data_IF_884847197227
#
_entry.id   IF_884847197227
#
_cell.length_a   1.000
_cell.length_b   1.000
_cell.length_c   1.000
_cell.angle_alpha   90.00
_cell.angle_beta   90.00
_cell.angle_gamma   90.00
#
_symmetry.space_group_name_H-M   'P 1'
#
loop_
_entity.id
_entity.type
_entity.pdbx_description
1 polymer ?
#
# COMPACT_ATOMS: atom_id res chain seq x y z
N UNK A 1 -12.63 13.12 1.26
CA UNK A 1 -11.45 13.17 0.04
C UNK A 1 -11.04 11.85 -0.39
N UNK A 2 -11.39 11.12 -1.21
CA UNK A 2 -10.49 9.40 -1.05
C UNK A 2 -9.13 9.53 -1.33
N UNK A 3 -8.99 8.92 0.19
CA UNK A 3 -7.55 8.17 0.24
C UNK A 3 -7.18 7.43 -0.98
N UNK A 4 -7.20 7.72 -1.87
CA UNK A 4 -6.59 6.49 -3.18
C UNK A 4 -5.19 6.02 -2.69
N UNK A 5 -5.99 5.00 -2.42
CA UNK A 5 -5.52 3.36 -2.02
C UNK A 5 -4.32 3.25 -3.31
N UNK A 6 -3.20 3.82 -2.99
CA UNK A 6 -1.85 3.38 -4.12
C UNK A 6 -2.02 2.13 -4.54
N UNK A 7 -2.44 1.50 -5.48
CA UNK A 7 -2.61 -0.12 -5.89
C UNK A 7 -1.30 -1.03 -5.54
N UNK A 8 -1.45 -1.77 -4.37
CA UNK A 8 -0.37 -2.29 -3.91
C UNK A 8 -0.76 -3.67 -4.23
N UNK A 9 -0.30 -4.07 -5.27
CA UNK A 9 -0.40 -4.93 -6.79
C UNK A 9 -1.14 -5.77 -6.14
N UNK A 10 -2.14 -6.04 -6.09
CA UNK A 10 -3.18 -6.77 -5.44
C UNK A 10 -3.11 -8.20 -6.34
N UNK A 11 -1.86 -8.91 -5.99
CA UNK A 11 -1.85 -10.46 -5.79
C UNK A 11 -2.69 -11.36 -6.39
N UNK A 12 -3.82 -10.53 -5.71
CA UNK A 12 -5.11 -11.52 -5.70
C UNK A 12 -5.69 -11.20 -6.93
N UNK A 13 -6.11 -9.61 -7.06
CA UNK A 13 -6.12 -9.35 -8.79
C UNK A 13 -5.59 -9.96 -9.93
N UNK A 14 -4.57 -10.33 -9.58
CA UNK A 14 -3.65 -10.60 -10.71
C UNK A 14 -3.98 -12.15 -10.81
N UNK A 15 -4.24 -12.83 -9.76
CA UNK A 15 -4.94 -14.72 -10.02
C UNK A 15 -6.44 -14.71 -10.49
N UNK A 16 -6.75 -13.41 -9.92
CA UNK A 16 -8.33 -13.18 -10.48
C UNK A 16 -9.40 -13.77 -9.50
N UNK A 17 -9.02 -13.85 -7.90
CA UNK A 17 -9.34 -14.31 -6.99
C UNK A 17 -9.24 -12.86 -5.74
N UNK A 18 -10.36 -13.17 -4.69
CA UNK A 18 -11.13 -12.50 -3.88
C UNK A 18 -9.81 -12.73 -2.40
N UNK A 19 -9.71 -11.94 -2.01
CA UNK A 19 -8.75 -11.56 -0.71
C UNK A 19 -9.25 -12.61 0.61
N UNK A 20 -10.92 -13.17 0.36
CA UNK A 20 -11.21 -13.98 1.16
C UNK A 20 -11.38 -15.90 0.59
N UNK A 21 -10.81 -15.55 -0.83
CA UNK A 21 -9.97 -17.05 -0.97
C UNK A 21 -9.39 -17.92 -0.69
N UNK A 22 -9.64 -19.13 -0.55
CA UNK A 22 -8.72 -20.51 -0.04
C UNK A 22 -7.78 -20.40 -1.08
N UNK A 23 -6.81 -20.89 -0.22
CA UNK A 23 -5.51 -21.55 -0.83
C UNK A 23 -5.74 -22.76 -2.39
N UNK A 24 -7.07 -23.20 -1.62
CA UNK A 24 -7.57 -24.04 -2.79
C UNK A 24 -7.64 -23.74 -4.23
N UNK A 25 -8.52 -22.45 -4.03
CA UNK A 25 -9.21 -21.59 -4.99
C UNK A 25 -8.12 -21.40 -6.12
N UNK A 26 -7.07 -20.48 -5.22
CA UNK A 26 -5.86 -19.62 -5.31
C UNK A 26 -5.20 -20.25 -6.57
N UNK A 27 -5.29 -22.04 -6.03
CA UNK A 27 -4.43 -22.86 -6.73
C UNK A 27 -4.99 -23.14 -7.92
N UNK A 28 -6.40 -23.62 -8.03
CA UNK A 28 -6.92 -23.59 -9.19
C UNK A 28 -7.19 -22.43 -10.26
N UNK A 29 -7.23 -21.60 -9.89
CA UNK A 29 -7.09 -20.15 -11.06
C UNK A 29 -5.62 -20.16 -11.24
N UNK A 30 -4.34 -20.75 -10.47
CA UNK A 30 -3.07 -20.08 -10.54
C UNK A 30 -3.25 -20.92 -11.77
N UNK A 31 -3.23 -22.54 -11.72
CA UNK A 31 -3.01 -23.46 -12.88
C UNK A 31 -3.81 -23.37 -13.98
N UNK A 32 -4.93 -22.74 -14.41
CA UNK A 32 -5.82 -21.90 -15.13
C UNK A 32 -5.46 -20.89 -16.10
N UNK A 33 -5.01 -20.15 -15.25
CA UNK A 33 -3.77 -18.81 -16.04
C UNK A 33 -2.57 -19.51 -16.51
N UNK A 34 -2.02 -20.51 -15.54
CA UNK A 34 -0.69 -20.41 -16.03
C UNK A 34 -0.64 -21.76 -17.64
N UNK A 35 -1.77 -22.45 -17.67
CA UNK A 35 -2.59 -23.23 -18.95
C UNK A 35 -2.62 -21.42 -20.16
N UNK A 36 -3.04 -20.87 -19.77
CA UNK A 36 -3.75 -19.94 -20.96
C UNK A 36 -2.74 -18.79 -21.12
N UNK A 37 -1.85 -18.85 -20.58
CA UNK A 37 -0.49 -17.15 -20.53
C UNK A 37 1.47 -18.75 -21.12
N UNK A 38 1.02 -20.28 -20.89
CA UNK A 38 2.08 -21.08 -21.44
C UNK A 38 2.64 -20.55 -22.56
N UNK A 39 3.68 -20.53 -22.61
CA UNK A 39 4.73 -19.90 -24.10
C UNK A 39 4.71 -20.70 -25.16
N UNK A 40 4.38 -22.29 -24.67
CA UNK A 40 4.04 -23.49 -25.65
C UNK A 40 3.01 -22.87 -26.83
N UNK A 41 1.83 -23.05 -26.23
CA UNK A 41 0.78 -22.10 -27.15
C UNK A 41 0.43 -20.88 -27.81
N UNK A 42 1.78 -19.97 -27.45
CA UNK A 42 1.79 -18.86 -27.86
C UNK A 42 2.78 -18.98 -29.43
N UNK A 43 3.58 -20.20 -29.44
CA UNK A 43 4.68 -19.98 -30.68
C UNK A 43 3.85 -19.93 -31.97
N UNK A 44 2.55 -20.31 -31.98
CA UNK A 44 2.17 -21.01 -32.84
C UNK A 44 1.43 -19.74 -34.19
N UNK A 45 0.98 -18.73 -33.67
CA UNK A 45 0.25 -17.48 -34.57
C UNK A 45 -0.07 -16.45 -33.63
N UNK A 46 0.79 -16.06 -32.86
CA UNK A 46 0.77 -14.89 -31.85
C UNK A 46 1.59 -13.96 -31.94
N UNK A 47 1.96 -12.41 -32.75
CA UNK A 47 2.60 -11.45 -33.04
C UNK A 47 3.53 -11.19 -31.70
N UNK A 48 4.82 -10.58 -32.16
CA UNK A 48 5.86 -10.85 -31.11
C UNK A 48 5.34 -9.61 -29.64
N UNK A 49 4.44 -8.73 -29.85
CA UNK A 49 3.79 -8.04 -29.06
C UNK A 49 2.79 -9.01 -27.68
N UNK A 50 2.37 -9.97 -27.99
CA UNK A 50 1.33 -10.54 -27.50
C UNK A 50 2.04 -11.62 -26.61
N UNK A 51 3.54 -12.24 -27.10
CA UNK A 51 4.23 -12.88 -26.42
C UNK A 51 5.28 -12.44 -25.28
N UNK A 52 5.64 -11.24 -25.87
CA UNK A 52 6.09 -10.12 -23.98
C UNK A 52 5.02 -10.79 -23.15
N UNK A 53 3.58 -10.19 -23.45
CA UNK A 53 2.79 -9.44 -22.53
C UNK A 53 2.21 -10.90 -22.04
N UNK A 54 2.04 -11.96 -22.25
CA UNK A 54 2.32 -13.51 -21.95
C UNK A 54 3.27 -13.71 -20.89
N UNK A 55 4.50 -13.51 -21.38
CA UNK A 55 5.63 -13.98 -20.39
C UNK A 55 5.79 -12.83 -19.40
N UNK A 56 5.24 -11.45 -19.38
CA UNK A 56 4.93 -10.94 -18.14
C UNK A 56 4.03 -10.76 -17.52
N UNK A 57 2.87 -11.53 -17.92
CA UNK A 57 1.78 -11.70 -17.12
C UNK A 57 2.08 -13.26 -16.17
N UNK A 58 2.69 -14.04 -16.97
CA UNK A 58 2.89 -15.37 -16.27
C UNK A 58 4.53 -15.74 -15.40
N UNK A 59 4.92 -14.45 -15.43
CA UNK A 59 5.93 -13.70 -13.96
C UNK A 59 5.39 -13.50 -13.02
N UNK A 60 3.99 -12.48 -13.26
CA UNK A 60 3.06 -11.91 -12.21
C UNK A 60 2.14 -13.07 -11.73
N UNK A 61 1.97 -13.99 -12.42
CA UNK A 61 0.90 -14.45 -11.94
C UNK A 61 1.71 -15.86 -10.71
N UNK A 62 2.88 -16.25 -11.23
CA UNK A 62 3.97 -16.57 -10.78
C UNK A 62 4.48 -16.01 -9.24
N UNK A 63 4.66 -14.72 -9.32
CA UNK A 63 5.22 -14.52 -8.12
C UNK A 63 3.47 -14.33 -7.47
N UNK A 64 2.58 -13.82 -7.54
CA UNK A 64 1.36 -13.81 -6.88
C UNK A 64 1.07 -15.00 -6.33
N UNK A 65 1.15 -16.47 -6.87
CA UNK A 65 1.70 -18.02 -6.09
C UNK A 65 2.36 -17.92 -5.15
N UNK A 66 3.36 -17.15 -5.39
CA UNK A 66 4.85 -17.58 -4.64
C UNK A 66 4.19 -17.05 -3.32
N UNK A 67 3.61 -15.89 -2.98
CA UNK A 67 3.01 -15.10 -1.97
C UNK A 67 2.03 -15.46 -1.53
N UNK A 68 0.93 -15.85 -2.20
CA UNK A 68 -0.28 -16.22 -1.63
C UNK A 68 -0.78 -17.79 -1.38
N UNK A 69 0.18 -18.58 -2.54
CA UNK A 69 0.30 -19.89 -2.50
C UNK A 69 0.51 -20.88 -1.19
N UNK A 70 1.29 -19.97 -0.23
CA UNK A 70 1.05 -20.79 0.96
C UNK A 70 1.14 -20.02 2.43
N UNK A 71 0.40 -20.68 2.96
CA UNK A 71 -0.03 -20.10 4.36
C UNK A 71 1.22 -18.80 5.33
N UNK A 72 2.09 -19.55 5.59
CA UNK A 72 2.87 -18.78 5.72
C UNK A 72 3.81 -17.57 5.24
N UNK A 73 3.74 -17.91 3.76
CA UNK A 73 3.87 -16.66 2.95
C UNK A 73 2.79 -15.36 3.10
N UNK A 74 1.61 -15.98 2.87
CA UNK A 74 0.03 -15.26 2.76
C UNK A 74 0.58 -14.33 4.39
N UNK A 75 0.85 -14.82 5.31
CA UNK A 75 0.73 -14.58 6.43
C UNK A 75 1.71 -13.80 6.69
N UNK A 76 3.11 -13.92 6.09
CA UNK A 76 3.86 -13.02 5.88
C UNK A 76 4.09 -12.04 5.24
N UNK A 77 2.98 -11.82 4.23
CA UNK A 77 2.64 -10.86 3.39
C UNK A 77 1.35 -9.96 4.11
N UNK A 78 0.92 -10.41 4.82
CA UNK A 78 -0.63 -10.08 5.60
C UNK A 78 0.71 -9.03 6.69
N UNK A 79 1.02 -9.74 7.41
CA UNK A 79 1.94 -9.37 8.61
C UNK A 79 2.87 -7.86 8.00
N UNK A 80 4.13 -8.13 7.15
CA UNK A 80 4.54 -7.00 5.99
C UNK A 80 3.72 -6.15 6.03
N UNK A 81 2.31 -6.34 5.48
CA UNK A 81 1.28 -5.54 4.73
C UNK A 81 0.84 -4.12 6.18
N UNK A 82 0.85 -4.88 7.58
CA UNK A 82 0.45 -4.27 8.81
C UNK A 82 2.28 -3.90 8.96
N UNK A 83 2.76 -4.23 9.22
CA UNK A 83 4.22 -4.25 9.22
C UNK A 83 4.77 -3.02 8.69
N UNK A 84 4.83 -2.79 7.06
CA UNK A 84 5.07 -1.42 6.81
C UNK A 84 4.07 -0.19 6.98
N UNK A 85 2.95 -0.47 7.41
CA UNK A 85 1.64 0.90 8.27
C UNK A 85 2.29 1.22 9.36
N UNK A 86 3.05 0.06 10.55
CA UNK A 86 3.91 0.43 11.77
C UNK A 86 5.06 0.71 11.49
N UNK A 87 5.82 0.18 10.53
CA UNK A 87 6.89 0.65 10.40
C UNK A 87 7.30 2.43 10.15
N UNK A 88 5.90 2.54 9.39
CA UNK A 88 5.53 4.20 8.83
C UNK A 88 5.29 4.74 9.77
N UNK A 89 5.00 3.89 11.66
CA UNK A 89 5.27 4.83 12.37
C UNK A 89 6.75 5.53 12.80
N UNK A 90 7.41 5.86 12.30
CA UNK A 90 8.94 6.49 12.89
C UNK A 90 8.72 6.75 14.10
N UNK A 91 9.98 7.12 15.20
CA UNK A 91 9.75 7.57 16.24
C UNK A 91 9.04 8.55 16.93
N UNK A 92 7.75 8.35 17.63
CA UNK A 92 7.13 9.67 17.62
C UNK A 92 8.37 11.26 18.50
N UNK A 93 7.92 12.40 17.79
CA UNK A 93 8.92 13.09 18.16
C UNK A 93 8.67 13.60 19.21
N UNK A 94 6.93 14.10 19.18
CA UNK A 94 6.75 14.48 20.24
C UNK A 94 5.37 14.40 20.24
N UNK A 95 4.19 15.03 21.58
CA UNK A 95 3.15 14.83 21.62
C UNK A 95 2.59 16.13 21.45
N UNK A 96 1.95 17.11 20.29
CA UNK A 96 1.94 18.39 20.73
C UNK A 96 0.07 18.59 20.34
N UNK A 97 -0.25 19.72 21.54
CA UNK A 97 -1.89 19.91 21.17
C UNK A 97 -1.82 20.35 20.15
N UNK A 98 -3.41 20.46 19.50
CA UNK A 98 -3.27 21.01 17.99
C UNK A 98 -3.99 22.73 18.73
N UNK A 99 -3.63 23.07 19.74
CA UNK A 99 -3.79 24.12 20.08
C UNK A 99 -2.32 25.22 20.20
N UNK A 100 -1.02 24.32 19.86
CA UNK A 100 0.13 24.82 20.04
C UNK A 100 0.27 25.00 18.44
N UNK A 101 -0.08 24.60 17.59
CA UNK A 101 0.51 24.84 16.09
C UNK A 101 -0.72 26.08 15.77
N UNK A 102 0.33 26.57 14.68
CA UNK A 102 0.20 27.92 14.24
C UNK A 102 -0.84 27.42 13.07
N UNK A 103 -2.13 28.15 13.59
CA UNK A 103 -3.07 28.12 12.67
C UNK A 103 -3.06 29.16 11.18
N UNK A 104 -3.33 28.87 9.95
CA UNK A 104 -2.77 29.57 8.95
C UNK A 104 -4.83 30.01 8.38
N UNK A 105 -4.88 30.93 8.64
CA UNK A 105 -6.87 31.44 8.16
C UNK A 105 -6.78 31.66 6.73
N UNK A 106 -5.93 31.68 5.91
CA UNK A 106 -5.93 31.53 4.19
C UNK A 106 -6.11 30.39 3.88
N UNK A 107 -5.68 29.30 4.26
CA UNK A 107 -5.90 27.71 3.88
C UNK A 107 -6.33 26.59 4.92
N UNK A 108 -7.16 27.27 6.15
CA UNK A 108 -7.68 26.29 7.35
C UNK A 108 -6.48 25.37 7.48
N UNK A 109 -5.09 25.37 7.74
CA UNK A 109 -4.82 24.17 8.26
C UNK A 109 -3.84 24.70 9.21
N UNK A 110 -3.15 23.89 9.84
CA UNK A 110 -1.96 23.96 11.23
C UNK A 110 -1.53 23.31 10.80
N UNK A 111 -0.16 24.31 10.95
CA UNK A 111 1.86 24.26 10.94
C UNK A 111 2.37 24.33 11.60
N UNK A 112 3.56 23.31 11.91
CA UNK A 112 4.65 23.13 12.60
C UNK A 112 5.52 23.13 12.34
N UNK A 113 6.52 23.92 12.87
CA UNK A 113 8.03 23.68 12.08
C UNK A 113 8.82 22.09 12.69
N UNK A 114 9.46 21.41 12.15
CA UNK A 114 9.90 20.62 12.82
C UNK A 114 11.42 20.91 12.91
N UNK A 115 12.52 20.21 14.12
CA UNK A 115 13.47 20.29 14.14
C UNK A 115 14.72 20.03 13.33
N UNK A 116 14.24 19.27 11.88
CA UNK A 116 15.31 19.02 10.34
C UNK A 116 14.79 20.80 9.95
N UNK A 117 14.24 21.35 10.22
CA UNK A 117 13.56 22.76 8.89
C UNK A 117 13.10 22.39 8.13
N UNK A 118 12.00 21.00 8.26
CA UNK A 118 10.68 20.64 7.86
C UNK A 118 9.56 21.75 8.52
N UNK A 119 8.33 21.16 7.55
CA UNK A 119 7.22 21.77 8.26
C UNK A 119 6.20 20.31 8.57
N UNK A 120 5.62 19.82 9.22
CA UNK A 120 4.21 19.40 9.60
C UNK A 120 3.08 20.05 9.17
N UNK A 121 2.39 20.18 8.14
CA UNK A 121 1.16 20.41 8.24
C UNK A 121 -0.06 19.41 7.88
N UNK A 122 -1.16 20.12 8.46
CA UNK A 122 -2.67 19.44 8.65
C UNK A 122 -3.86 20.29 8.19
N UNK A 123 -4.81 20.08 7.24
CA UNK A 123 -5.96 20.67 7.32
C UNK A 123 -6.98 20.61 8.33
N UNK A 124 -7.63 21.39 8.65
CA UNK A 124 -8.60 21.66 10.37
C UNK A 124 -9.72 20.00 10.04
N UNK A 125 -9.84 20.19 8.58
CA UNK A 125 -10.58 18.66 8.10
C UNK A 125 -10.28 17.51 8.69
N UNK A 126 -8.77 17.39 8.49
CA UNK A 126 -7.82 16.41 8.51
C UNK A 126 -7.60 16.18 9.80
N UNK A 127 -7.56 17.11 10.42
CA UNK A 127 -6.85 17.28 11.87
C UNK A 127 -7.80 16.62 13.04
N UNK A 128 -9.38 16.87 12.37
CA UNK A 128 -10.24 16.12 13.59
C UNK A 128 -10.24 14.36 12.81
N UNK A 129 -9.35 13.91 12.27
CA UNK A 129 -10.03 12.14 11.87
C UNK A 129 -8.63 11.88 12.34
N UNK A 130 -7.31 12.80 12.03
CA UNK A 130 -5.87 12.20 11.77
C UNK A 130 -5.20 12.93 13.10
N UNK A 131 -4.47 11.81 13.93
CA UNK A 131 -3.83 11.77 15.10
C UNK A 131 -2.48 11.64 14.92
N UNK A 132 -1.70 11.85 13.87
CA UNK A 132 -0.38 11.69 13.28
C UNK A 132 -0.35 11.85 12.31
N UNK A 133 1.18 13.43 12.13
CA UNK A 133 1.33 13.99 11.04
C UNK A 133 2.78 14.01 10.58
N UNK A 134 3.31 13.64 9.32
CA UNK A 134 4.26 13.21 9.22
C UNK A 134 5.46 14.37 8.83
N UNK A 135 6.25 14.58 8.88
CA UNK A 135 6.95 15.87 8.84
C UNK A 135 7.17 15.61 6.83
N UNK A 136 7.59 16.90 6.00
CA UNK A 136 7.54 16.68 4.79
C UNK A 136 9.08 16.50 4.18
N UNK A 137 9.60 16.74 5.14
CA UNK A 137 10.95 16.62 4.84
C UNK A 137 12.03 15.72 5.33
N UNK A 138 11.11 14.96 7.17
CA UNK A 138 11.86 13.57 7.40
C UNK A 138 10.97 12.97 8.08
N UNK A 139 11.48 11.88 8.47
CA UNK A 139 10.47 10.64 8.78
C UNK A 139 10.03 10.26 10.10
N UNK A 140 9.92 11.71 10.65
CA UNK A 140 9.71 11.60 11.94
C UNK A 140 8.03 12.34 11.90
N UNK A 141 7.46 11.80 12.90
CA UNK A 141 6.05 11.89 12.52
C UNK A 141 5.73 12.74 14.10
N UNK A 142 5.08 13.35 14.52
CA UNK A 142 4.12 14.08 15.65
C UNK A 142 2.17 13.19 15.50
N UNK A 143 2.21 13.25 17.19
CA UNK A 143 1.14 12.94 17.16
C UNK A 143 0.26 14.11 18.34
N UNK A 144 -0.95 14.53 17.51
CA UNK A 144 -1.80 15.81 17.60
C UNK A 144 -2.55 15.20 18.84
N UNK A 145 -2.69 16.24 20.04
CA UNK A 145 -3.41 15.55 20.95
C UNK A 145 -4.81 16.81 20.90
N UNK A 146 -5.97 16.06 20.47
CA UNK A 146 -7.30 16.66 20.78
C UNK A 146 -7.59 16.50 22.43
N UNK A 147 -7.64 18.21 22.56
CA UNK A 147 -8.73 18.09 24.27
C UNK A 147 -10.31 18.36 24.16
N UNK A 148 -10.73 17.50 24.48
CA UNK A 148 -12.36 17.38 24.48
C UNK A 148 -12.78 18.09 25.20
#
# INVERSE_FOLDING_TARGET
MACEELPRKDWYSILGADPSASISDLKQKYQKLILMYHPDKQRTDVPAGTVEECIQKFIEIDQAWKILGNEETKKEYDLQRHEDDLSNMGPVDAQIHLEEMSWNEDDHSFSLSCRCGGTYSVSKDEAEDVTLIACDTCSLIIELLHSR
#
